data_IF_586830077452
#
_entry.id   IF_586830077452
#
_cell.length_a   1.000
_cell.length_b   1.000
_cell.length_c   1.000
_cell.angle_alpha   90.00
_cell.angle_beta   90.00
_cell.angle_gamma   90.00
#
_symmetry.space_group_name_H-M   'P 1'
#
loop_
_entity.id
_entity.type
_entity.pdbx_description
1 polymer ?
#
# COMPACT_ATOMS: atom_id res chain seq x y z
N UNK A 1 21.66 -38.89 -74.11
CA UNK A 1 21.26 -37.35 -73.67
C UNK A 1 19.63 -37.23 -72.87
N UNK A 2 19.63 -36.88 -71.98
CA UNK A 2 18.24 -36.25 -71.81
C UNK A 2 17.86 -37.04 -70.25
N UNK A 3 18.10 -37.15 -69.13
CA UNK A 3 17.14 -37.07 -67.69
C UNK A 3 16.31 -36.14 -67.83
N UNK A 4 15.05 -36.65 -67.02
CA UNK A 4 14.25 -36.23 -65.95
C UNK A 4 13.22 -35.27 -65.73
N UNK A 5 12.03 -36.29 -65.39
CA UNK A 5 10.79 -35.09 -65.15
C UNK A 5 11.57 -34.19 -63.84
N UNK A 6 10.89 -33.34 -63.33
CA UNK A 6 9.96 -33.01 -61.77
C UNK A 6 9.00 -31.78 -61.92
N UNK A 7 7.87 -32.03 -61.72
CA UNK A 7 6.73 -31.88 -60.87
C UNK A 7 6.82 -30.37 -60.21
N UNK A 8 5.42 -30.03 -60.16
CA UNK A 8 4.81 -28.69 -59.85
C UNK A 8 5.68 -28.66 -58.13
N UNK A 9 5.35 -27.48 -57.97
CA UNK A 9 5.77 -26.67 -56.46
C UNK A 9 4.55 -25.79 -56.31
N UNK A 10 3.40 -26.06 -55.19
CA UNK A 10 2.23 -25.85 -55.21
C UNK A 10 2.55 -25.51 -53.49
N UNK A 11 2.54 -24.71 -52.72
CA UNK A 11 2.33 -24.65 -51.38
C UNK A 11 3.57 -24.10 -50.33
N UNK A 12 3.45 -22.57 -50.14
CA UNK A 12 4.21 -22.11 -49.05
C UNK A 12 3.52 -20.57 -48.86
N UNK A 13 2.28 -20.12 -48.58
CA UNK A 13 1.30 -19.46 -48.55
C UNK A 13 0.52 -19.63 -47.10
N UNK A 14 1.21 -20.37 -45.81
CA UNK A 14 0.57 -20.77 -44.82
C UNK A 14 1.54 -20.99 -43.50
N UNK A 15 2.44 -19.51 -43.07
CA UNK A 15 2.76 -19.40 -42.05
C UNK A 15 3.40 -18.15 -41.96
N UNK A 16 2.79 -17.06 -42.03
CA UNK A 16 2.66 -15.42 -41.63
C UNK A 16 1.58 -15.28 -40.50
N UNK A 17 0.35 -15.83 -40.81
CA UNK A 17 -0.37 -15.67 -39.88
C UNK A 17 -0.51 -16.25 -38.40
N UNK A 18 0.32 -17.20 -38.32
CA UNK A 18 0.38 -18.29 -37.14
C UNK A 18 1.56 -16.84 -36.40
N UNK A 19 2.56 -16.91 -36.72
CA UNK A 19 3.51 -15.83 -35.91
C UNK A 19 3.52 -14.54 -35.50
N UNK A 20 2.22 -13.58 -36.24
CA UNK A 20 1.43 -12.64 -35.71
C UNK A 20 0.44 -12.78 -34.28
N UNK A 21 0.05 -14.02 -34.30
CA UNK A 21 -1.23 -14.59 -33.24
C UNK A 21 -0.39 -14.98 -31.82
N UNK A 22 1.01 -15.48 -32.27
CA UNK A 22 1.89 -15.43 -30.83
C UNK A 22 2.22 -14.28 -30.53
N UNK A 23 2.30 -13.33 -30.75
CA UNK A 23 3.43 -11.89 -30.57
C UNK A 23 1.89 -11.03 -29.76
N UNK A 24 0.94 -11.25 -29.99
CA UNK A 24 -0.51 -10.44 -29.75
C UNK A 24 -0.70 -10.98 -28.61
N UNK A 25 -0.63 -12.50 -27.79
CA UNK A 25 -0.72 -12.76 -26.63
C UNK A 25 0.25 -12.32 -25.49
N UNK A 26 1.47 -11.95 -25.71
CA UNK A 26 2.97 -11.40 -24.78
C UNK A 26 2.06 -9.85 -24.85
N UNK A 27 1.90 -9.32 -25.55
CA UNK A 27 1.98 -7.77 -24.94
C UNK A 27 0.40 -7.66 -24.25
N UNK A 28 -0.27 -8.30 -24.75
CA UNK A 28 -1.36 -8.50 -23.20
C UNK A 28 -1.33 -8.65 -22.07
N UNK A 29 -0.36 -10.23 -22.06
CA UNK A 29 0.41 -10.08 -20.38
C UNK A 29 1.22 -9.73 -19.65
N UNK A 30 1.92 -8.67 -20.56
CA UNK A 30 2.70 -7.34 -20.28
C UNK A 30 1.94 -6.22 -19.49
N UNK A 31 0.90 -6.20 -20.29
CA UNK A 31 0.14 -5.05 -19.85
C UNK A 31 -0.70 -4.91 -18.32
N UNK A 32 -0.79 -6.45 -18.10
CA UNK A 32 -2.08 -6.95 -17.29
C UNK A 32 -1.20 -6.84 -15.88
N UNK A 33 0.26 -6.89 -16.31
CA UNK A 33 0.77 -6.77 -14.55
C UNK A 33 2.24 -5.52 -14.23
N UNK A 34 1.12 -4.26 -15.02
CA UNK A 34 2.23 -3.31 -14.75
C UNK A 34 1.86 -2.44 -13.54
N UNK A 35 3.10 -2.25 -12.44
CA UNK A 35 2.72 -1.77 -11.08
C UNK A 35 1.54 -0.44 -11.20
N UNK A 36 0.89 -0.23 -9.92
CA UNK A 36 -0.17 0.06 -9.91
C UNK A 36 0.55 1.73 -9.52
N UNK A 37 0.48 2.73 -10.47
CA UNK A 37 1.02 3.88 -9.90
C UNK A 37 0.21 4.63 -8.58
N UNK A 38 1.20 5.03 -7.14
CA UNK A 38 0.72 5.04 -5.83
C UNK A 38 -0.35 5.71 -5.93
N UNK A 39 -0.90 6.80 -6.87
CA UNK A 39 -1.83 7.76 -6.63
C UNK A 39 -3.02 6.97 -7.42
N UNK A 40 -2.94 6.36 -8.44
CA UNK A 40 -3.92 5.38 -8.59
C UNK A 40 -4.26 4.39 -7.24
N UNK A 41 -3.47 4.12 -6.97
CA UNK A 41 -3.79 3.15 -5.80
C UNK A 41 -4.29 3.34 -4.62
N UNK A 42 -4.01 4.84 -4.42
CA UNK A 42 -4.72 5.46 -3.39
C UNK A 42 -6.22 5.73 -3.93
N UNK A 43 -6.27 6.27 -4.98
CA UNK A 43 -7.86 6.26 -5.41
C UNK A 43 -8.69 5.47 -5.31
N UNK A 44 -8.17 4.24 -5.64
CA UNK A 44 -8.46 2.77 -5.90
C UNK A 44 -9.28 2.49 -4.53
N UNK A 45 -8.55 3.00 -3.68
CA UNK A 45 -8.28 2.58 -2.22
C UNK A 45 -9.46 3.53 -1.58
N UNK A 46 -9.45 4.77 -1.42
CA UNK A 46 -10.53 5.38 -1.27
C UNK A 46 -12.16 5.10 -1.77
N UNK A 47 -12.07 5.02 -3.02
CA UNK A 47 -13.49 4.80 -3.84
C UNK A 47 -13.86 3.34 -3.60
N UNK A 48 -13.10 2.48 -3.08
CA UNK A 48 -13.24 1.13 -2.04
C UNK A 48 -13.90 1.53 -0.62
N UNK A 49 -13.01 2.12 -0.03
CA UNK A 49 -13.68 2.70 1.36
C UNK A 49 -15.11 3.31 1.82
N UNK A 50 -15.44 4.23 0.34
CA UNK A 50 -16.40 5.05 0.17
C UNK A 50 -17.99 4.44 0.02
N UNK A 51 -17.20 3.34 -0.65
CA UNK A 51 -18.53 1.97 -0.93
C UNK A 51 -18.76 1.08 0.11
N UNK A 52 -18.08 0.88 1.17
CA UNK A 52 -17.95 0.28 2.47
C UNK A 52 -18.75 1.27 3.09
N UNK A 53 -18.44 2.34 3.45
CA UNK A 53 -19.14 3.34 4.19
C UNK A 53 -20.68 4.00 3.62
N UNK A 54 -20.70 3.54 2.63
CA UNK A 54 -22.11 3.88 2.23
C UNK A 54 -23.08 2.34 1.86
N UNK A 55 -22.65 1.65 2.81
CA UNK A 55 -23.23 -0.08 2.49
C UNK A 55 -23.25 -0.17 1.16
N UNK A 56 -22.71 -0.05 -0.04
CA UNK A 56 -22.28 -0.36 -1.11
C UNK A 56 -21.54 -1.26 -1.60
N UNK A 57 -20.62 -1.87 -0.43
CA UNK A 57 -19.70 -2.80 -1.17
C UNK A 57 -20.17 -4.13 -2.27
N UNK A 58 -19.00 -4.08 -3.49
CA UNK A 58 -19.02 -4.48 -4.39
C UNK A 58 -18.72 -6.14 -4.12
N UNK A 59 -17.68 -6.68 -3.09
CA UNK A 59 -17.05 -7.57 -2.97
C UNK A 59 -16.47 -7.74 -3.73
N UNK A 60 -15.53 -7.39 -4.99
CA UNK A 60 -15.30 -7.86 -6.09
C UNK A 60 -13.96 -9.45 -5.96
N UNK A 61 -13.74 -9.68 -6.80
CA UNK A 61 -13.23 -10.94 -7.06
C UNK A 61 -12.81 -11.67 -5.56
N UNK A 62 -14.37 -12.19 -5.15
CA UNK A 62 -13.95 -13.19 -4.21
C UNK A 62 -14.57 -14.64 -4.33
N UNK A 63 -14.60 -15.15 -5.30
CA UNK A 63 -14.99 -16.02 -6.27
C UNK A 63 -14.01 -17.38 -6.17
N UNK A 64 -14.40 -18.64 -6.52
CA UNK A 64 -13.32 -19.81 -6.78
C UNK A 64 -12.42 -19.24 -8.27
N UNK A 65 -12.96 -18.53 -9.06
CA UNK A 65 -12.33 -18.21 -10.63
C UNK A 65 -11.08 -17.21 -10.15
N UNK A 66 -11.33 -16.02 -9.03
CA UNK A 66 -10.30 -15.43 -8.46
C UNK A 66 -9.20 -16.24 -8.32
N UNK A 67 -9.49 -17.15 -7.12
CA UNK A 67 -8.74 -17.98 -5.99
C UNK A 67 -7.77 -18.92 -7.11
N UNK A 68 -8.31 -19.58 -8.36
CA UNK A 68 -7.91 -20.42 -9.22
C UNK A 68 -6.67 -19.23 -10.27
N UNK A 69 -7.07 -18.10 -10.36
CA UNK A 69 -6.14 -17.33 -11.00
C UNK A 69 -4.81 -16.65 -10.29
N UNK A 70 -5.31 -16.13 -8.84
CA UNK A 70 -3.87 -16.10 -7.66
C UNK A 70 -3.22 -17.29 -7.12
N UNK A 71 -3.68 -18.36 -7.24
CA UNK A 71 -3.06 -19.64 -7.00
C UNK A 71 -1.69 -19.64 -7.64
N UNK A 72 -1.75 -19.42 -9.12
CA UNK A 72 -0.71 -19.19 -10.35
C UNK A 72 0.58 -18.12 -9.89
N UNK A 73 0.04 -16.28 -9.38
CA UNK A 73 0.93 -15.78 -9.23
C UNK A 73 -0.11 -14.72 -8.36
N UNK A 74 0.78 -13.60 -7.75
CA UNK A 74 -0.23 -12.52 -7.19
C UNK A 74 0.21 -11.16 -7.64
N UNK A 75 -0.77 -10.11 -7.93
CA UNK A 75 -0.24 -8.95 -8.25
C UNK A 75 -0.84 -7.95 -7.27
N UNK A 76 -0.43 -7.91 -5.91
CA UNK A 76 -1.26 -6.80 -5.39
C UNK A 76 -0.74 -5.39 -5.76
N UNK A 77 -2.01 -4.52 -5.38
CA UNK A 77 -1.58 -3.15 -6.25
C UNK A 77 -1.40 -2.14 -5.35
N UNK A 78 -1.07 -2.43 -3.83
CA UNK A 78 -0.60 -1.87 -2.36
C UNK A 78 -0.45 -2.48 -0.91
N UNK A 79 0.26 -2.23 -0.31
CA UNK A 79 0.92 -2.57 0.44
C UNK A 79 0.07 -2.17 1.72
N UNK A 80 -0.64 -3.21 2.57
CA UNK A 80 -1.25 -2.39 4.10
C UNK A 80 -0.37 -3.04 5.10
N UNK A 81 -0.11 -1.65 5.93
CA UNK A 81 0.34 -2.15 7.27
C UNK A 81 -0.44 -1.81 8.14
N UNK A 82 -1.29 -2.87 9.26
CA UNK A 82 -2.40 -2.39 9.80
C UNK A 82 -2.23 -2.68 11.16
N UNK A 83 -3.08 -2.89 12.26
CA UNK A 83 -3.44 -3.59 13.32
C UNK A 83 -4.11 -4.99 13.25
N UNK A 84 -3.48 -5.68 14.60
CA UNK A 84 -4.26 -7.32 14.31
C UNK A 84 -5.22 -7.06 14.86
N UNK A 85 -5.94 -5.97 15.00
CA UNK A 85 -7.62 -5.82 15.84
C UNK A 85 -8.21 -6.34 14.69
N UNK A 86 -9.62 -7.17 15.49
CA UNK A 86 -10.52 -7.80 14.36
C UNK A 86 -11.37 -7.40 13.42
N UNK A 87 -11.53 -5.67 14.53
CA UNK A 87 -12.35 -4.83 13.28
C UNK A 87 -11.98 -4.07 12.24
N UNK A 88 -10.65 -4.37 12.01
CA UNK A 88 -9.73 -3.36 10.90
C UNK A 88 -9.54 -4.57 9.34
N UNK A 89 -10.21 -5.07 9.37
CA UNK A 89 -10.19 -6.40 8.09
C UNK A 89 -9.73 -5.41 6.84
N UNK A 90 -8.79 -5.40 6.62
CA UNK A 90 -8.08 -4.14 4.98
C UNK A 90 -8.98 -4.64 3.72
N UNK A 91 -9.24 -6.12 2.98
CA UNK A 91 -9.99 -6.13 2.01
C UNK A 91 -11.29 -5.90 1.91
N UNK A 92 -12.30 -5.73 3.28
CA UNK A 92 -13.47 -5.18 3.63
C UNK A 92 -13.44 -4.02 4.04
N UNK A 93 -12.50 -3.23 4.59
CA UNK A 93 -13.19 -2.07 4.94
C UNK A 93 -12.42 -0.80 3.45
N UNK A 94 -11.67 -1.44 2.13
CA UNK A 94 -11.40 -1.08 1.12
C UNK A 94 -12.12 -1.51 0.20
N UNK A 95 -12.79 -2.39 0.31
CA UNK A 95 -13.95 -3.25 -1.00
C UNK A 95 -13.20 -4.08 -1.93
N UNK A 96 -12.15 -4.95 -1.29
CA UNK A 96 -10.76 -5.19 -2.05
C UNK A 96 -11.45 -6.85 -2.28
N UNK A 97 -10.28 -7.84 -3.34
CA UNK A 97 -10.56 -9.29 -3.32
C UNK A 97 -9.45 -9.87 -3.01
N UNK A 98 -9.27 -11.05 -3.63
CA UNK A 98 -8.61 -11.91 -3.39
C UNK A 98 -7.15 -11.49 -3.86
N UNK A 99 -6.42 -11.11 -3.39
CA UNK A 99 -4.80 -10.62 -3.82
C UNK A 99 -4.56 -9.57 -4.75
N UNK A 100 -5.53 -8.93 -4.09
CA UNK A 100 -5.48 -7.26 -4.73
C UNK A 100 -4.39 -6.60 -3.44
N UNK A 101 -4.69 -6.75 -2.07
CA UNK A 101 -3.64 -6.35 -1.35
C UNK A 101 -2.85 -7.07 -0.74
N UNK A 102 -1.34 -6.94 -0.08
CA UNK A 102 -0.21 -7.50 0.89
C UNK A 102 -0.30 -7.26 1.88
N UNK A 103 -1.16 -7.76 2.68
CA UNK A 103 -1.32 -7.42 4.37
C UNK A 103 -0.35 -7.64 5.37
N UNK A 104 -0.05 -6.56 6.12
CA UNK A 104 0.74 -7.23 7.10
C UNK A 104 0.11 -6.60 8.48
N UNK A 105 0.00 -7.58 9.17
CA UNK A 105 -0.86 -7.60 11.01
C UNK A 105 -0.23 -7.84 11.76
N UNK A 106 0.26 -6.81 12.78
CA UNK A 106 0.95 -6.67 14.10
C UNK A 106 -0.10 -5.62 15.01
N UNK A 107 0.03 -6.18 16.37
CA UNK A 107 -0.59 -5.43 17.27
C UNK A 107 -0.22 -3.89 17.51
N UNK A 108 -1.22 -3.25 17.30
CA UNK A 108 -0.56 -1.76 17.21
C UNK A 108 -0.04 -1.07 15.94
N UNK A 109 -0.01 -1.73 14.70
CA UNK A 109 0.46 -1.69 13.32
C UNK A 109 2.01 -1.60 13.79
N UNK A 110 2.72 -2.34 14.67
CA UNK A 110 4.16 -1.82 14.91
C UNK A 110 4.93 -2.61 13.90
N UNK A 111 6.40 -2.56 13.45
CA UNK A 111 6.69 -3.39 12.96
C UNK A 111 8.39 -3.65 13.26
N UNK A 112 8.54 -5.06 13.15
CA UNK A 112 9.94 -5.65 13.48
C UNK A 112 10.54 -6.00 12.20
N UNK A 113 11.70 -6.64 12.40
CA UNK A 113 12.71 -7.31 11.09
C UNK A 113 11.81 -8.17 10.05
N UNK A 114 10.62 -9.23 10.54
CA UNK A 114 10.07 -10.10 9.55
C UNK A 114 8.74 -9.33 9.40
N UNK A 115 8.27 -8.28 9.65
CA UNK A 115 7.41 -7.26 9.03
C UNK A 115 7.54 -6.53 7.48
N UNK A 116 9.17 -5.92 8.42
CA UNK A 116 10.29 -4.71 7.28
C UNK A 116 10.25 -5.69 5.95
N UNK A 117 10.63 -7.44 6.44
CA UNK A 117 11.04 -8.23 5.52
C UNK A 117 10.03 -8.68 4.33
N UNK A 118 9.03 -8.56 4.97
CA UNK A 118 7.61 -8.82 4.07
C UNK A 118 7.10 -7.90 3.42
N UNK A 119 7.46 -6.29 3.85
CA UNK A 119 6.91 -5.53 3.03
C UNK A 119 8.18 -5.31 1.96
N UNK A 120 9.74 -5.54 2.23
CA UNK A 120 10.13 -5.66 0.95
C UNK A 120 10.25 -6.52 0.01
N UNK A 121 9.99 -7.64 0.92
CA UNK A 121 9.62 -8.71 -0.30
C UNK A 121 8.18 -7.90 -1.38
N UNK A 122 7.40 -7.57 -1.07
CA UNK A 122 6.37 -7.21 -1.61
C UNK A 122 6.56 -6.05 -2.80
N UNK A 123 7.51 -4.61 -1.95
CA UNK A 123 7.89 -3.94 -2.97
C UNK A 123 8.86 -4.09 -4.15
N UNK A 124 9.80 -4.71 -3.57
CA UNK A 124 10.93 -5.39 -4.47
C UNK A 124 10.46 -6.63 -5.84
N UNK A 125 9.74 -7.81 -4.89
CA UNK A 125 9.51 -8.94 -5.33
C UNK A 125 8.42 -8.98 -6.31
N UNK A 126 7.15 -8.25 -5.74
CA UNK A 126 5.71 -8.34 -6.13
C UNK A 126 5.52 -7.27 -7.25
N UNK A 127 6.50 -6.16 -7.22
CA UNK A 127 6.88 -4.51 -8.11
C UNK A 127 5.53 -3.37 -6.79
N UNK A 128 5.14 -3.49 -6.06
CA UNK A 128 4.10 -2.97 -5.53
C UNK A 128 4.92 -1.68 -5.06
N UNK A 129 4.11 -0.51 -5.41
CA UNK A 129 4.39 0.67 -4.99
C UNK A 129 4.31 1.79 -4.18
N UNK A 130 2.71 1.26 -3.78
CA UNK A 130 2.09 2.06 -2.65
C UNK A 130 1.89 1.19 -1.06
N UNK A 131 2.84 1.82 -0.30
CA UNK A 131 2.82 1.20 1.39
C UNK A 131 2.06 2.60 1.68
N UNK A 132 0.48 1.70 2.93
CA UNK A 132 -0.57 2.69 3.58
C UNK A 132 -0.11 1.95 4.81
N UNK A 133 0.55 2.94 6.22
CA UNK A 133 0.68 2.50 7.13
C UNK A 133 -1.02 2.96 7.93
N UNK A 134 -1.73 2.15 7.98
CA UNK A 134 -3.37 2.23 8.71
C UNK A 134 -3.15 1.91 9.96
N UNK A 135 -3.33 3.22 10.73
CA UNK A 135 -3.86 3.15 12.32
C UNK A 135 -5.76 3.21 12.12
N UNK A 136 -5.63 2.90 13.24
CA UNK A 136 -7.19 3.16 13.76
C UNK A 136 -7.52 3.84 15.19
N UNK A 137 -8.85 4.00 15.15
CA UNK A 137 -9.84 4.45 16.77
C UNK A 137 -9.48 3.36 17.98
N UNK A 138 -9.47 3.84 18.72
CA UNK A 138 -9.51 3.04 19.95
C UNK A 138 -8.79 1.45 19.87
N UNK A 139 -7.72 2.09 19.37
CA UNK A 139 -6.23 0.63 19.63
C UNK A 139 -6.25 0.13 20.71
N UNK A 140 -6.45 -0.75 21.13
CA UNK A 140 -5.75 -1.13 22.30
C UNK A 140 -4.48 -1.58 22.56
N UNK A 141 -3.70 -1.55 21.68
CA UNK A 141 -2.07 -1.62 22.19
C UNK A 141 -1.61 -0.10 22.56
N UNK A 142 -1.66 0.51 21.64
CA UNK A 142 -1.95 2.39 21.98
C UNK A 142 -2.26 2.79 23.46
N UNK A 143 -3.40 1.84 23.51
CA UNK A 143 -4.60 2.49 24.77
C UNK A 143 -3.57 2.58 25.72
N UNK A 144 -3.37 0.59 26.05
CA UNK A 144 -2.30 0.06 26.97
C UNK A 144 -1.17 0.32 27.12
N UNK A 145 -0.38 1.46 26.25
CA UNK A 145 0.88 2.31 26.04
C UNK A 145 1.01 3.32 26.45
N UNK A 146 -0.10 4.37 25.97
CA UNK A 146 -0.48 5.46 26.80
C UNK A 146 -1.10 5.14 28.38
N UNK A 147 -1.61 4.35 28.92
CA UNK A 147 -1.84 3.88 30.72
C UNK A 147 -0.54 3.49 31.08
N UNK A 148 0.48 3.01 30.39
CA UNK A 148 1.79 2.41 31.03
C UNK A 148 1.68 1.45 31.76
N UNK A 149 2.63 0.90 32.67
CA UNK A 149 2.87 -0.08 33.82
C UNK A 149 3.42 -0.87 32.70
N UNK A 150 3.41 -2.34 33.37
CA UNK A 150 4.13 -3.61 33.52
C UNK A 150 3.28 -4.87 32.46
N UNK A 151 3.72 -4.31 30.91
CA UNK A 151 3.22 -5.89 29.96
C UNK A 151 3.61 -6.93 30.13
N UNK A 152 2.78 -8.00 30.35
CA UNK A 152 3.84 -9.32 30.31
C UNK A 152 4.10 -9.98 29.45
N UNK A 153 4.62 -10.63 29.11
CA UNK A 153 5.95 -11.63 28.22
C UNK A 153 6.57 -10.43 26.86
N UNK A 154 5.67 -10.99 25.91
CA UNK A 154 6.00 -10.67 24.65
C UNK A 154 5.73 -9.60 24.67
N UNK A 155 4.34 -9.13 25.04
CA UNK A 155 3.24 -7.72 25.00
C UNK A 155 4.02 -6.30 25.21
N UNK A 156 5.43 -6.70 26.33
CA UNK A 156 5.88 -5.75 26.34
C UNK A 156 6.81 -5.09 25.02
N UNK A 157 7.12 -5.83 24.64
CA UNK A 157 7.98 -5.43 22.77
C UNK A 157 6.68 -4.50 22.17
N UNK A 158 5.73 -4.70 22.70
CA UNK A 158 4.29 -3.75 21.80
C UNK A 158 4.47 -2.61 22.30
N UNK A 159 4.52 -2.17 23.78
CA UNK A 159 4.69 -1.37 24.16
C UNK A 159 5.92 -0.52 24.04
N UNK A 160 7.12 -0.89 23.38
CA UNK A 160 7.99 -0.10 23.58
C UNK A 160 8.28 0.17 21.88
N UNK A 161 7.73 -0.49 20.96
CA UNK A 161 7.44 0.04 20.13
C UNK A 161 6.75 1.02 19.67
N UNK A 162 5.51 1.29 20.87
CA UNK A 162 4.67 2.32 20.79
C UNK A 162 5.15 3.55 21.69
N UNK A 163 5.68 3.21 22.42
CA UNK A 163 6.55 4.29 23.37
C UNK A 163 7.10 5.98 22.87
N UNK A 164 7.65 5.85 21.87
CA UNK A 164 7.71 7.12 21.47
C UNK A 164 6.69 7.99 21.04
N UNK A 165 5.91 7.04 20.32
CA UNK A 165 4.74 8.00 19.64
C UNK A 165 3.03 8.61 20.52
N UNK A 166 3.79 7.86 22.43
CA UNK A 166 3.16 8.05 23.04
C UNK A 166 3.84 9.42 24.02
N UNK A 167 4.89 9.36 23.85
CA UNK A 167 6.09 10.81 24.37
C UNK A 167 5.63 12.12 23.46
N UNK A 168 6.05 12.00 22.00
CA UNK A 168 5.42 12.77 21.12
C UNK A 168 4.06 13.15 20.94
N UNK A 169 3.05 12.46 22.41
CA UNK A 169 1.45 12.94 21.76
C UNK A 169 1.23 13.86 23.50
N UNK A 170 2.13 13.69 24.08
CA UNK A 170 2.12 14.14 25.44
C UNK A 170 2.35 15.64 25.44
N UNK A 171 3.48 15.83 24.47
CA UNK A 171 3.69 17.59 24.06
C UNK A 171 2.98 18.26 23.58
N UNK A 172 1.63 17.40 22.69
CA UNK A 172 1.05 18.35 22.29
C UNK A 172 -0.19 19.03 22.98
N UNK A 173 -0.60 20.49 22.40
CA UNK A 173 -1.22 20.81 22.83
C UNK A 173 -2.63 20.73 22.95
N UNK A 174 -3.16 20.18 21.70
CA UNK A 174 -4.82 19.64 21.71
C UNK A 174 -5.10 18.48 20.62
N UNK A 175 -6.60 18.26 21.30
CA UNK A 175 -6.39 16.45 20.62
C UNK A 175 -6.49 15.93 22.47
N UNK A 176 -7.15 14.53 21.68
CA UNK A 176 -7.00 13.30 23.08
C UNK A 176 -5.83 13.04 22.51
N UNK A 177 -4.73 12.27 24.16
CA UNK A 177 -3.79 12.03 23.94
C UNK A 177 -3.66 10.19 23.23
N UNK A 178 -4.74 9.79 23.48
CA UNK A 178 -4.60 8.45 23.00
C UNK A 178 -4.97 8.44 20.95
N UNK A 179 -5.44 9.24 20.73
CA UNK A 179 -5.99 9.84 19.32
C UNK A 179 -4.60 10.11 18.87
N UNK A 180 -3.78 10.98 19.35
CA UNK A 180 -2.53 11.46 19.18
C UNK A 180 -1.37 10.63 18.75
N UNK A 181 -1.54 9.90 20.05
CA UNK A 181 -0.40 8.74 20.24
C UNK A 181 -0.51 7.57 18.98
N UNK A 182 -2.30 7.36 18.68
CA UNK A 182 -2.35 6.70 17.49
C UNK A 182 -2.03 7.35 16.11
N UNK A 183 -1.76 8.46 15.93
CA UNK A 183 -1.77 9.21 14.69
C UNK A 183 -0.13 9.14 14.86
N UNK A 184 0.84 10.02 15.91
CA UNK A 184 1.99 9.73 15.52
C UNK A 184 2.91 8.31 15.43
N UNK A 185 1.91 7.30 16.21
CA UNK A 185 2.12 5.87 15.91
C UNK A 185 2.56 5.79 14.35
N UNK A 186 1.18 5.66 14.16
CA UNK A 186 1.36 6.08 12.27
C UNK A 186 2.29 6.64 11.49
N UNK A 187 2.79 8.02 11.88
CA UNK A 187 3.67 8.60 11.20
C UNK A 187 4.62 7.93 11.76
N UNK A 188 5.51 7.40 12.51
CA UNK A 188 6.73 7.29 12.82
C UNK A 188 7.02 5.85 12.11
N UNK A 189 5.82 4.82 12.08
CA UNK A 189 5.59 3.79 11.32
C UNK A 189 6.20 4.02 9.82
N UNK A 190 5.49 5.54 9.19
CA UNK A 190 5.70 5.57 7.95
C UNK A 190 7.29 6.24 7.55
N UNK A 191 7.45 6.96 9.03
CA UNK A 191 9.31 7.28 8.64
C UNK A 191 9.95 6.12 8.71
N UNK A 192 9.86 5.19 9.58
CA UNK A 192 10.56 4.06 9.83
C UNK A 192 10.67 3.10 8.73
N UNK A 193 9.30 3.21 8.23
CA UNK A 193 9.72 1.98 6.27
C UNK A 193 9.76 2.94 5.73
N UNK A 194 9.36 4.25 5.15
CA UNK A 194 10.43 4.81 4.11
C UNK A 194 12.00 5.53 4.36
N UNK A 195 12.57 5.45 5.22
CA UNK A 195 14.26 5.62 5.71
C UNK A 195 14.48 3.97 5.79
N UNK A 196 13.67 3.17 5.82
CA UNK A 196 14.43 1.32 5.83
C UNK A 196 15.25 1.47 4.64
N UNK A 197 16.30 1.03 4.69
CA UNK A 197 17.59 0.58 4.24
C UNK A 197 17.88 -1.19 3.97
N UNK A 198 18.35 -1.28 2.81
CA UNK A 198 18.59 -1.11 1.25
C UNK A 198 17.79 -0.53 0.75
N UNK A 199 16.02 -0.88 0.71
CA UNK A 199 15.59 -1.21 -0.63
C UNK A 199 14.39 -0.58 -0.43
N UNK A 200 13.90 -0.01 0.75
CA UNK A 200 12.89 0.87 0.92
C UNK A 200 13.18 2.26 0.01
N UNK A 201 14.23 2.53 1.22
CA UNK A 201 14.65 3.87 0.51
C UNK A 201 15.45 4.03 -0.74
N UNK A 202 15.97 3.62 -1.27
CA UNK A 202 16.63 3.08 -2.74
C UNK A 202 14.92 3.46 -3.39
N UNK A 203 14.11 2.57 -3.90
CA UNK A 203 12.60 2.76 -4.09
C UNK A 203 12.23 3.67 -4.20
N UNK A 204 11.88 4.68 -2.86
CA UNK A 204 11.36 5.75 -3.16
C UNK A 204 12.33 7.15 -3.31
N UNK A 205 13.81 6.87 -3.20
CA UNK A 205 14.71 8.11 -4.34
C UNK A 205 14.45 7.90 -5.52
N UNK A 206 14.32 6.90 -6.09
CA UNK A 206 13.85 6.92 -7.02
C UNK A 206 12.40 6.90 -7.79
N UNK A 207 11.57 7.18 -7.20
CA UNK A 207 10.12 7.53 -7.16
C UNK A 207 9.28 6.47 -7.61
N UNK A 208 9.66 5.52 -7.71
CA UNK A 208 8.99 4.12 -7.68
C UNK A 208 8.13 3.44 -6.00
N UNK A 209 8.29 4.20 -5.02
CA UNK A 209 7.42 3.70 -3.88
C UNK A 209 6.91 4.91 -3.37
N UNK A 210 5.77 4.53 -2.92
CA UNK A 210 5.20 6.13 -1.92
C UNK A 210 4.68 5.03 -0.47
N UNK A 211 4.91 5.91 0.47
CA UNK A 211 4.57 5.31 1.53
C UNK A 211 3.98 6.42 2.49
N UNK A 212 2.78 6.20 2.95
CA UNK A 212 1.63 7.03 3.51
C UNK A 212 1.30 6.05 4.56
N UNK A 213 0.61 7.37 5.34
CA UNK A 213 -0.19 7.25 6.39
C UNK A 213 -1.75 7.06 6.19
N UNK A 214 -2.75 6.36 6.75
CA UNK A 214 -3.97 6.49 7.10
C UNK A 214 -4.02 6.44 8.16
N UNK A 215 -5.75 6.92 8.35
CA UNK A 215 -6.38 6.40 10.37
C UNK A 215 -8.07 6.24 9.54
N UNK A 216 -8.17 4.90 10.51
CA UNK A 216 -9.51 4.64 10.10
C UNK A 216 -10.60 4.70 11.36
N UNK A 217 -11.79 5.31 11.32
CA UNK A 217 -13.00 5.27 12.48
C UNK A 217 -13.49 4.84 12.30
N UNK A 218 -13.80 4.20 14.01
CA UNK A 218 -14.67 2.85 13.90
C UNK A 218 -16.07 2.97 13.89
N UNK A 219 -15.91 4.27 14.17
CA UNK A 219 -18.03 4.39 14.00
C UNK A 219 -18.37 4.76 13.18
N UNK A 220 -17.89 5.47 11.98
CA UNK A 220 -17.86 5.99 10.32
C UNK A 220 -18.06 4.86 8.85
N UNK A 221 -17.09 4.16 9.84
CA UNK A 221 -15.92 3.00 8.91
C UNK A 221 -15.17 4.34 8.17
N UNK A 222 -15.17 5.28 8.02
CA UNK A 222 -14.17 6.03 7.22
C UNK A 222 -12.59 5.92 7.54
N UNK A 223 -11.90 5.42 6.01
CA UNK A 223 -10.90 6.14 6.20
C UNK A 223 -10.20 6.95 5.26
N UNK A 224 -9.42 8.18 6.69
CA UNK A 224 -8.73 9.39 6.36
C UNK A 224 -7.29 9.05 6.21
N UNK A 225 -6.79 9.70 4.41
CA UNK A 225 -5.46 9.38 4.07
C UNK A 225 -4.99 10.76 4.87
N UNK A 226 -3.45 10.50 5.33
CA UNK A 226 -2.70 11.62 5.90
C UNK A 226 -2.38 12.58 4.46
N UNK A 227 -2.43 14.19 4.96
CA UNK A 227 -1.41 14.97 3.62
C UNK A 227 0.02 14.62 3.47
N UNK A 228 0.14 14.76 2.35
CA UNK A 228 1.91 14.63 2.42
C UNK A 228 2.66 16.28 2.86
N UNK A 229 3.64 15.92 3.49
CA UNK A 229 3.89 16.95 3.80
C UNK A 229 4.68 18.01 2.94
N UNK A 230 4.81 17.56 2.12
CA UNK A 230 4.98 18.23 1.08
C UNK A 230 4.89 20.03 0.18
N UNK A 231 3.14 19.19 0.73
CA UNK A 231 2.14 20.62 0.32
C UNK A 231 2.55 21.84 1.33
N UNK A 232 2.58 21.88 2.55
CA UNK A 232 3.62 22.79 2.80
C UNK A 232 4.45 23.96 2.47
N UNK A 233 5.01 23.11 1.84
CA UNK A 233 6.78 24.20 1.34
C UNK A 233 6.43 25.60 0.01
N UNK A 234 5.05 24.99 -0.85
CA UNK A 234 4.94 25.82 -1.95
C UNK A 234 3.78 27.18 -1.09
N UNK A 235 3.51 26.82 -0.06
CA UNK A 235 2.71 27.99 0.25
C UNK A 235 3.67 28.83 1.61
N UNK A 236 5.01 28.46 2.06
CA UNK A 236 5.72 29.33 2.54
C UNK A 236 6.27 30.74 1.26
N UNK A 237 6.89 30.05 0.39
CA UNK A 237 7.95 30.73 -0.50
C UNK A 237 7.43 31.64 -1.26
N UNK A 238 5.75 31.71 -1.18
CA UNK A 238 4.85 33.00 -2.11
C UNK A 238 4.19 34.30 -1.19
N UNK A 239 4.92 34.52 -0.04
CA UNK A 239 4.51 35.44 0.86
C UNK A 239 5.57 36.56 0.84
N UNK A 240 6.99 36.53 0.27
CA UNK A 240 8.11 37.49 0.76
C UNK A 240 8.64 38.02 -0.42
N UNK A 241 8.13 37.85 -1.32
CA UNK A 241 8.30 38.28 -2.77
C UNK A 241 7.50 39.75 -3.01
N UNK A 242 6.06 40.07 -2.17
CA UNK A 242 5.30 41.48 -2.06
C UNK A 242 5.77 42.61 -1.17
N UNK A 243 6.64 42.97 -0.74
CA UNK A 243 7.14 43.87 -0.13
C UNK A 243 8.98 44.56 -0.95
N UNK A 244 8.76 44.92 -1.49
CA UNK A 244 9.53 46.36 -2.10
C UNK A 244 9.16 46.68 -3.67
N UNK A 245 8.73 47.77 -3.48
CA UNK A 245 8.27 48.31 -4.74
C UNK A 245 7.83 49.94 -4.48
N UNK A 246 8.22 50.99 -3.77
CA UNK A 246 7.95 52.24 -4.47
C UNK A 246 9.43 52.76 -3.78
N UNK A 247 10.18 52.92 -4.01
CA UNK A 247 10.87 54.52 -3.98
C UNK A 247 11.37 54.94 -5.69
#
# INVERSE_FOLDING_TARGET
MGKLKFKLASSVILSLSIIISCANMNANAFEKNSPVAPESAIQKLIEGNNRYVLDKSENPRQNSARRSETAESQHPFAIIVTCSDSRVPPEILFDQGIGDLFIIRTAGNVIDSAAVGSIEYAAEHLGVQLIVVLGHERCGAVSAAVKGGEAPGHISNLVKYIEPAVEKAKHMKTGGLIDNAINENVSITVEKIAESEPILKELREKGKLKVTGAFYDLDSGAVQFFKDKTENTEKVEKKDDAVHGKH
#
